data_IF_148509022870
#
_entry.id   IF_148509022870
#
_cell.length_a   1.000
_cell.length_b   1.000
_cell.length_c   1.000
_cell.angle_alpha   90.00
_cell.angle_beta   90.00
_cell.angle_gamma   90.00
#
_symmetry.space_group_name_H-M   'P 1'
#
loop_
_entity.id
_entity.type
_entity.pdbx_description
1 polymer ?
#
# COMPACT_ATOMS: atom_id res chain seq x y z
N UNK A 1 34.53 -3.38 -13.19
CA UNK A 1 34.25 -2.38 -12.13
C UNK A 1 33.04 -0.77 -13.06
N UNK A 2 33.72 -0.21 -13.54
CA UNK A 2 33.33 1.32 -13.95
C UNK A 2 31.53 1.10 -14.71
N UNK A 3 31.93 -0.38 -15.24
CA UNK A 3 30.50 -0.63 -16.23
C UNK A 3 29.37 -0.70 -15.64
N UNK A 4 29.41 -1.71 -14.24
CA UNK A 4 28.88 -2.54 -13.26
C UNK A 4 28.02 -1.38 -12.31
N UNK A 5 29.06 0.15 -11.88
CA UNK A 5 28.18 0.97 -11.69
C UNK A 5 27.33 1.95 -12.18
N UNK A 6 27.58 1.52 -13.46
CA UNK A 6 26.77 2.40 -14.37
C UNK A 6 25.12 2.11 -14.80
N UNK A 7 25.71 0.53 -14.62
CA UNK A 7 24.16 -0.63 -14.66
C UNK A 7 23.48 -0.25 -13.69
N UNK A 8 24.33 -0.52 -12.26
CA UNK A 8 23.44 0.03 -11.08
C UNK A 8 23.27 1.16 -11.18
N UNK A 9 23.12 2.32 -11.29
CA UNK A 9 23.18 3.47 -11.11
C UNK A 9 21.91 4.12 -12.24
N UNK A 10 21.57 3.10 -13.30
CA UNK A 10 20.39 2.89 -13.95
C UNK A 10 19.36 2.56 -13.41
N UNK A 11 19.88 1.48 -12.71
CA UNK A 11 18.99 0.59 -11.92
C UNK A 11 17.98 1.00 -10.86
N UNK A 12 18.68 2.22 -10.52
CA UNK A 12 18.38 2.80 -9.31
C UNK A 12 17.61 4.06 -9.28
N UNK A 13 17.86 4.66 -10.61
CA UNK A 13 16.85 5.64 -11.91
C UNK A 13 15.89 5.18 -12.04
N UNK A 14 15.47 3.91 -12.51
CA UNK A 14 14.55 3.26 -12.94
C UNK A 14 13.67 2.73 -11.83
N UNK A 15 14.15 2.17 -10.74
CA UNK A 15 13.58 2.37 -9.28
C UNK A 15 12.41 3.58 -8.94
N UNK A 16 13.49 4.52 -8.73
CA UNK A 16 13.03 5.81 -8.48
C UNK A 16 11.73 6.19 -9.40
N UNK A 17 11.89 5.92 -10.68
CA UNK A 17 10.68 6.38 -11.79
C UNK A 17 9.55 5.33 -11.17
N UNK A 18 10.06 4.34 -10.80
CA UNK A 18 8.83 3.60 -10.62
C UNK A 18 8.35 3.78 -9.39
N UNK A 19 8.78 4.12 -8.34
CA UNK A 19 8.29 4.78 -7.12
C UNK A 19 7.45 6.15 -7.24
N UNK A 20 7.90 7.18 -8.00
CA UNK A 20 7.16 8.21 -8.29
C UNK A 20 6.03 8.08 -9.09
N UNK A 21 5.88 7.42 -10.30
CA UNK A 21 4.56 6.62 -10.04
C UNK A 21 3.59 5.97 -9.85
N UNK A 22 4.24 5.60 -8.43
CA UNK A 22 3.07 5.00 -7.79
C UNK A 22 2.20 5.81 -6.38
N UNK A 23 2.88 7.13 -6.38
CA UNK A 23 2.47 8.24 -5.53
C UNK A 23 1.13 8.66 -6.02
N UNK A 24 0.62 8.77 -7.64
CA UNK A 24 -0.12 9.12 -7.84
C UNK A 24 -1.04 8.65 -7.47
N UNK A 25 -0.97 7.06 -8.14
CA UNK A 25 -1.77 5.94 -8.19
C UNK A 25 -2.42 5.56 -6.44
N UNK A 26 -2.24 5.67 -5.64
CA UNK A 26 -2.25 5.87 -4.08
C UNK A 26 -3.17 7.07 -3.98
N UNK A 27 -3.01 8.18 -4.81
CA UNK A 27 -4.09 9.63 -4.26
C UNK A 27 -5.51 8.76 -5.40
N UNK A 28 -5.09 8.68 -6.51
CA UNK A 28 -6.14 8.40 -7.30
C UNK A 28 -7.52 7.15 -6.52
N UNK A 29 -6.39 6.32 -6.08
CA UNK A 29 -7.24 4.85 -5.19
C UNK A 29 -7.97 5.38 -4.25
N UNK A 30 -7.57 6.58 -3.71
CA UNK A 30 -8.66 7.55 -2.20
C UNK A 30 -9.60 8.02 -3.21
N UNK A 31 -9.37 8.47 -3.92
CA UNK A 31 -10.30 9.41 -4.91
C UNK A 31 -11.73 9.08 -5.57
N UNK A 32 -11.05 7.17 -6.29
CA UNK A 32 -11.78 5.95 -6.72
C UNK A 32 -12.71 5.55 -5.38
N UNK A 33 -12.07 5.38 -4.41
CA UNK A 33 -12.81 4.77 -3.24
C UNK A 33 -14.14 5.67 -2.53
N UNK A 34 -14.03 6.91 -2.87
CA UNK A 34 -14.98 8.08 -2.63
C UNK A 34 -16.13 7.88 -3.31
N UNK A 35 -15.35 7.62 -4.97
CA UNK A 35 -16.31 7.59 -5.58
C UNK A 35 -17.68 6.52 -5.81
N UNK A 36 -17.60 5.32 -5.14
CA UNK A 36 -17.62 4.36 -4.93
C UNK A 36 -17.41 3.22 -6.12
N UNK A 37 -16.55 3.73 -7.36
CA UNK A 37 -16.45 3.82 -8.67
C UNK A 37 -16.01 1.96 -8.70
N UNK A 38 -16.23 0.97 -8.32
CA UNK A 38 -16.07 -0.74 -8.55
C UNK A 38 -14.79 -1.02 -9.99
N UNK A 39 -15.33 0.01 -11.28
CA UNK A 39 -14.52 -0.37 -12.24
C UNK A 39 -13.34 -0.01 -12.53
N UNK A 40 -13.95 1.27 -12.31
CA UNK A 40 -11.88 2.01 -12.08
C UNK A 40 -11.54 1.66 -11.05
N UNK A 41 -11.59 1.43 -9.56
CA UNK A 41 -10.89 0.77 -8.93
C UNK A 41 -10.41 -1.00 -9.39
N UNK A 42 -10.89 -1.58 -9.52
CA UNK A 42 -10.11 -2.60 -10.51
C UNK A 42 -9.44 -2.64 -11.05
N UNK A 43 -9.14 -1.45 -12.04
CA UNK A 43 -8.63 -0.96 -13.44
C UNK A 43 -7.24 0.04 -12.60
N UNK A 44 -7.16 0.56 -11.03
CA UNK A 44 -6.15 0.88 -10.49
C UNK A 44 -5.21 -0.42 -10.09
N UNK A 45 -6.16 -1.64 -9.30
CA UNK A 45 -5.51 -2.81 -9.06
C UNK A 45 -4.48 -3.24 -9.76
N UNK A 46 -4.99 -3.80 -11.06
CA UNK A 46 -4.44 -4.16 -12.41
C UNK A 46 -3.15 -3.44 -12.77
N UNK A 47 -2.90 -1.93 -12.85
CA UNK A 47 -1.80 -0.96 -12.66
C UNK A 47 -0.72 -1.41 -11.93
N UNK A 48 -1.37 -1.27 -10.14
CA UNK A 48 -0.36 -1.42 -8.98
C UNK A 48 0.00 -2.94 -8.94
N UNK A 49 -0.37 -3.91 -9.61
CA UNK A 49 -0.06 -5.19 -9.90
C UNK A 49 1.07 -5.54 -10.94
N UNK A 50 0.51 -4.94 -11.89
CA UNK A 50 2.16 -4.49 -13.16
C UNK A 50 3.28 -3.90 -12.60
N UNK A 51 2.74 -2.72 -11.57
CA UNK A 51 4.29 -2.15 -10.72
C UNK A 51 4.96 -2.98 -10.39
N UNK A 52 3.75 -3.52 -9.20
CA UNK A 52 4.66 -4.52 -8.19
C UNK A 52 5.61 -5.75 -9.08
N UNK A 53 5.23 -5.81 -10.16
CA UNK A 53 6.06 -6.90 -10.64
C UNK A 53 7.05 -7.26 -11.13
N UNK A 54 7.10 -5.27 -12.02
CA UNK A 54 8.50 -4.81 -12.46
C UNK A 54 9.24 -3.91 -11.48
N UNK A 55 8.82 -3.62 -10.78
CA UNK A 55 9.37 -3.46 -9.24
C UNK A 55 9.95 -4.63 -8.75
N UNK A 56 9.86 -5.98 -8.45
CA UNK A 56 10.25 -7.00 -8.16
C UNK A 56 11.21 -7.61 -8.79
N UNK A 57 10.94 -7.56 -10.42
CA UNK A 57 12.20 -7.71 -11.70
C UNK A 57 13.83 -6.77 -11.35
N UNK A 58 13.11 -5.38 -11.14
CA UNK A 58 14.44 -4.31 -10.87
C UNK A 58 15.33 -4.85 -10.10
N UNK A 59 14.47 -5.16 -8.33
CA UNK A 59 15.21 -5.36 -7.49
C UNK A 59 16.12 -6.88 -7.48
N UNK A 60 15.64 -7.59 -8.17
CA UNK A 60 16.30 -8.70 -8.56
C UNK A 60 17.37 -9.02 -9.46
N UNK A 61 17.21 -7.54 -10.19
CA UNK A 61 18.60 -7.38 -10.61
C UNK A 61 19.40 -6.31 -10.20
N UNK A 62 19.42 -5.51 -9.35
CA UNK A 62 19.91 -4.52 -8.49
C UNK A 62 20.47 -5.60 -7.72
N UNK A 63 19.78 -6.63 -6.72
CA UNK A 63 20.93 -7.55 -6.13
C UNK A 63 21.79 -8.21 -6.73
N UNK A 64 21.46 -8.98 -8.39
CA UNK A 64 22.63 -9.24 -9.22
C UNK A 64 23.60 -8.56 -9.65
N UNK A 65 23.78 -7.39 -9.55
CA UNK A 65 24.45 -6.17 -9.88
C UNK A 65 25.18 -6.02 -9.08
N UNK A 66 24.43 -5.73 -7.69
CA UNK A 66 25.70 -5.94 -6.49
C UNK A 66 26.47 -6.72 -5.73
N UNK A 67 25.81 -8.49 -6.02
CA UNK A 67 26.34 -9.86 -5.36
C UNK A 67 27.96 -9.78 -6.74
N UNK A 68 27.72 -9.36 -8.05
CA UNK A 68 29.20 -8.95 -8.61
C UNK A 68 29.89 -8.00 -8.15
N UNK A 69 29.62 -6.53 -7.89
CA UNK A 69 30.23 -5.76 -7.27
C UNK A 69 30.85 -6.16 -5.93
N UNK A 70 30.21 -7.09 -4.89
CA UNK A 70 30.62 -7.57 -4.01
C UNK A 70 31.88 -8.18 -4.26
N UNK A 71 32.02 -9.42 -4.96
CA UNK A 71 32.56 -10.27 -5.77
C UNK A 71 33.97 -9.47 -5.77
N UNK A 72 33.54 -8.32 -6.83
CA UNK A 72 34.70 -7.75 -7.73
C UNK A 72 35.35 -6.71 -6.40
N UNK A 73 34.42 -6.99 -5.05
CA UNK A 73 35.38 -6.08 -3.76
C UNK A 73 36.10 -6.55 -3.01
N UNK A 74 36.23 -8.34 -2.95
CA UNK A 74 36.13 -9.08 -1.89
C UNK A 74 35.81 -9.13 -0.89
N UNK A 75 34.39 -8.56 -0.94
CA UNK A 75 33.52 -8.47 0.06
C UNK A 75 32.14 -9.68 0.09
N UNK A 76 31.47 -9.75 1.34
CA UNK A 76 30.53 -10.78 1.33
C UNK A 76 29.19 -9.93 1.07
N UNK A 77 28.41 -10.61 -0.17
CA UNK A 77 27.16 -9.96 -0.58
C UNK A 77 26.21 -9.31 0.47
N UNK A 78 26.37 -10.39 1.53
CA UNK A 78 25.53 -9.62 2.58
C UNK A 78 25.84 -8.24 3.37
N UNK A 79 27.59 -7.83 3.49
CA UNK A 79 27.72 -7.28 3.79
C UNK A 79 27.82 -5.93 3.23
N UNK A 80 27.20 -5.71 1.89
CA UNK A 80 27.86 -4.87 1.06
C UNK A 80 26.37 -4.36 0.75
N UNK A 81 26.33 -2.73 1.59
CA UNK A 81 25.15 -1.96 1.58
C UNK A 81 25.44 -0.99 0.56
N UNK A 82 24.70 -0.01 0.00
CA UNK A 82 24.39 0.70 -1.01
C UNK A 82 25.46 1.97 -0.32
N UNK A 83 25.16 2.61 0.59
CA UNK A 83 26.16 3.21 1.65
C UNK A 83 27.81 2.85 2.17
N UNK A 84 28.03 1.33 2.26
CA UNK A 84 29.32 1.00 2.09
C UNK A 84 30.15 1.04 0.82
N UNK A 85 29.13 0.76 -0.47
CA UNK A 85 29.96 1.17 -1.70
C UNK A 85 30.01 2.49 -2.37
N UNK A 86 29.11 3.22 -1.93
CA UNK A 86 29.18 4.95 -1.87
C UNK A 86 30.90 5.08 -1.17
N UNK A 87 31.19 4.29 -0.39
CA UNK A 87 32.47 4.94 0.46
C UNK A 87 33.37 4.25 -0.36
N UNK A 88 33.59 2.97 -0.89
CA UNK A 88 34.71 2.71 -1.52
C UNK A 88 34.94 2.93 -2.67
N UNK A 89 33.96 3.71 -3.62
CA UNK A 89 34.02 3.83 -4.90
C UNK A 89 34.44 5.85 -5.48
N UNK A 90 35.09 5.76 -5.85
CA UNK A 90 35.90 7.54 -6.06
C UNK A 90 34.98 8.32 -6.73
N UNK A 91 35.00 9.62 -6.51
CA UNK A 91 34.29 10.86 -6.99
C UNK A 91 34.04 10.26 -8.57
N UNK A 92 33.19 10.31 -9.23
CA UNK A 92 31.66 11.25 -9.33
C UNK A 92 30.69 10.21 -8.54
N UNK A 93 31.00 9.13 -8.69
CA UNK A 93 30.20 7.89 -8.90
C UNK A 93 29.44 8.16 -7.03
N UNK A 94 30.43 7.75 -6.03
CA UNK A 94 30.11 8.12 -4.59
C UNK A 94 29.27 8.92 -4.50
N UNK A 95 29.46 10.60 -4.95
CA UNK A 95 28.08 11.43 -4.98
C UNK A 95 26.94 11.01 -5.13
N UNK A 96 26.73 9.91 -6.40
CA UNK A 96 25.68 10.14 -7.58
C UNK A 96 24.76 8.50 -6.62
N UNK A 97 25.29 7.60 -6.13
CA UNK A 97 24.87 6.60 -5.21
C UNK A 97 24.42 7.07 -4.07
N UNK A 98 24.91 8.48 -2.92
CA UNK A 98 24.78 9.21 -2.01
C UNK A 98 23.07 9.13 -2.42
N UNK A 99 23.18 10.11 -3.24
CA UNK A 99 21.87 11.18 -3.99
C UNK A 99 20.68 9.97 -3.78
N UNK A 100 21.18 9.28 -5.24
CA UNK A 100 20.00 8.29 -5.09
C UNK A 100 19.41 7.70 -4.04
N UNK A 101 20.24 6.92 -3.11
CA UNK A 101 19.83 6.74 -2.16
C UNK A 101 18.98 7.36 -0.76
N UNK A 102 19.24 8.76 -1.26
CA UNK A 102 18.82 10.01 -0.83
C UNK A 102 17.44 9.99 -0.97
N UNK A 103 16.87 10.39 -2.08
CA UNK A 103 15.92 10.55 -3.23
C UNK A 103 14.67 9.00 -2.75
N UNK A 104 15.73 7.36 -2.89
CA UNK A 104 14.86 6.90 -3.11
C UNK A 104 14.11 6.64 -1.18
N UNK A 105 14.68 6.88 -0.18
CA UNK A 105 14.44 6.83 1.22
C UNK A 105 13.65 7.72 1.60
N UNK A 106 13.51 9.24 0.96
CA UNK A 106 12.53 9.70 0.53
C UNK A 106 11.04 9.89 0.27
N UNK A 107 11.28 8.59 -1.00
CA UNK A 107 9.82 8.54 -1.43
C UNK A 107 9.53 7.11 -0.82
N UNK A 108 10.10 6.39 -0.27
CA UNK A 108 9.66 5.13 0.52
C UNK A 108 8.44 5.80 1.60
N UNK A 109 9.36 6.49 2.51
CA UNK A 109 8.76 7.49 3.59
C UNK A 109 7.50 7.89 2.96
N UNK A 110 7.29 8.85 2.02
CA UNK A 110 6.50 9.33 1.42
C UNK A 110 5.31 8.17 1.13
N UNK A 111 5.49 7.18 0.54
CA UNK A 111 4.77 6.20 0.41
C UNK A 111 4.35 5.34 1.17
N UNK A 112 4.78 4.89 2.50
CA UNK A 112 4.89 4.48 3.71
C UNK A 112 4.04 5.43 4.45
N UNK A 113 4.12 6.55 4.10
CA UNK A 113 3.04 7.54 4.94
C UNK A 113 1.38 7.56 4.09
N UNK A 114 1.31 7.21 2.68
CA UNK A 114 -0.06 7.50 2.15
C UNK A 114 -0.51 6.26 1.92
N UNK A 115 0.19 4.86 1.97
CA UNK A 115 -0.60 3.61 2.37
C UNK A 115 -1.21 3.77 3.86
N UNK A 116 -0.55 3.81 4.93
CA UNK A 116 -0.66 3.94 6.31
C UNK A 116 -2.24 5.03 6.41
N UNK A 117 -2.08 6.12 5.69
CA UNK A 117 -3.36 6.90 5.65
C UNK A 117 -4.29 6.56 5.05
N UNK A 118 -4.25 5.34 3.88
CA UNK A 118 -5.01 4.73 2.91
C UNK A 118 -5.75 3.70 3.73
N UNK A 119 -4.83 2.65 4.20
CA UNK A 119 -5.57 1.50 5.16
C UNK A 119 -6.27 2.18 6.43
N UNK A 120 -5.82 3.39 6.50
CA UNK A 120 -7.10 3.77 8.03
C UNK A 120 -8.59 3.93 7.58
N UNK A 121 -8.11 4.94 6.51
CA UNK A 121 -9.30 4.91 5.47
C UNK A 121 -10.18 3.84 5.57
N UNK A 122 -9.82 2.43 4.74
CA UNK A 122 -10.56 1.31 4.48
C UNK A 122 -11.05 0.94 5.68
N UNK A 123 -9.77 0.94 6.82
CA UNK A 123 -10.61 0.05 7.88
C UNK A 123 -11.67 1.32 8.74
N UNK A 124 -11.58 2.62 8.56
CA UNK A 124 -12.81 3.40 8.83
C UNK A 124 -13.78 2.65 8.43
N UNK A 125 -13.97 3.51 6.88
CA UNK A 125 -14.94 2.31 6.37
C UNK A 125 -16.01 1.56 6.52
N UNK A 126 -14.82 0.28 6.64
CA UNK A 126 -15.34 -1.03 7.22
C UNK A 126 -15.96 -1.39 8.35
N UNK A 127 -15.43 -0.22 9.11
CA UNK A 127 -16.20 -0.29 10.93
C UNK A 127 -17.44 0.44 10.62
N UNK A 128 -17.60 1.42 10.01
CA UNK A 128 -18.92 2.31 9.56
C UNK A 128 -19.85 1.30 8.90
N UNK A 129 -19.41 0.81 7.99
CA UNK A 129 -20.49 -0.70 7.43
C UNK A 129 -20.61 -1.51 8.20
N UNK A 130 -19.73 -2.45 8.93
CA UNK A 130 -20.55 -3.13 10.25
C UNK A 130 -21.17 -2.59 11.17
N UNK A 131 -21.08 -0.91 11.59
CA UNK A 131 -22.01 -0.89 12.50
C UNK A 131 -23.31 -0.65 11.84
N UNK A 132 -23.63 0.45 10.43
CA UNK A 132 -24.79 0.39 10.26
C UNK A 132 -25.38 -0.88 9.75
N UNK A 133 -24.91 -2.13 9.37
CA UNK A 133 -25.57 -3.69 9.30
C UNK A 133 -25.56 -4.22 10.32
N UNK A 134 -24.86 -3.74 11.95
CA UNK A 134 -25.69 -4.03 13.07
C UNK A 134 -26.70 -3.44 13.34
N UNK A 135 -26.99 -1.76 13.31
CA UNK A 135 -27.94 -1.38 13.35
C UNK A 135 -29.24 -1.68 12.71
N UNK A 136 -29.19 -2.15 11.27
CA UNK A 136 -30.13 -2.55 10.58
C UNK A 136 -30.58 -3.92 10.86
N UNK A 137 -29.65 -4.85 11.53
CA UNK A 137 -29.87 -6.09 12.26
C UNK A 137 -30.61 -5.96 13.38
N UNK A 138 -30.51 -5.05 14.43
CA UNK A 138 -30.90 -4.71 15.03
C UNK A 138 -32.37 -4.07 14.96
N UNK A 139 -32.84 -3.19 14.05
CA UNK A 139 -33.93 -3.01 13.50
C UNK A 139 -35.32 -4.13 13.06
N UNK A 140 -34.13 -4.74 12.41
CA UNK A 140 -35.16 -6.26 12.19
C UNK A 140 -35.30 -7.01 12.71
N UNK A 141 -34.10 -7.48 14.11
CA UNK A 141 -34.47 -8.37 14.90
C UNK A 141 -35.59 -7.80 16.25
N UNK A 142 -36.85 -8.66 16.36
CA UNK A 142 -38.16 -7.51 17.00
C UNK A 142 -37.78 -7.88 18.47
N UNK A 143 -38.23 -6.97 19.07
CA UNK A 143 -37.17 -6.58 20.64
C UNK A 143 -38.30 -6.95 21.59
N UNK A 144 -37.44 -8.22 22.33
CA UNK A 144 -38.28 -9.14 22.92
C UNK A 144 -39.08 -8.54 24.24
N UNK A 145 -40.74 -8.28 23.83
CA UNK A 145 -41.52 -7.73 24.48
C UNK A 145 -42.35 -8.62 26.16
N UNK A 146 -42.01 -8.08 27.29
CA UNK A 146 -42.23 -8.42 28.24
C UNK A 146 -44.16 -8.74 28.26
N UNK A 147 -44.57 -10.18 28.44
CA UNK A 147 -45.65 -10.54 29.07
C UNK A 147 -45.61 -10.33 30.07
N UNK A 148 -47.26 -10.20 30.71
CA UNK A 148 -47.62 -10.67 31.74
C UNK A 148 -47.83 -12.04 32.56
N UNK A 149 -47.41 -12.74 32.17
CA UNK A 149 -46.56 -14.21 32.48
C UNK A 149 -45.04 -13.94 32.98
N UNK A 150 -44.34 -12.89 33.13
CA UNK A 150 -42.63 -12.70 33.33
C UNK A 150 -41.83 -13.72 32.48
N UNK A 151 -42.13 -14.29 31.73
CA UNK A 151 -41.13 -15.24 30.14
C UNK A 151 -41.36 -14.20 29.47
N UNK A 152 -40.05 -14.14 28.96
CA UNK A 152 -39.69 -12.95 27.27
C UNK A 152 -39.69 -14.24 26.45
N UNK A 153 -40.57 -14.27 25.20
CA UNK A 153 -40.22 -14.99 24.16
C UNK A 153 -40.02 -14.21 23.18
N UNK A 154 -39.48 -14.70 22.19
CA UNK A 154 -39.36 -13.84 21.33
C UNK A 154 -40.54 -14.37 20.22
N UNK A 155 -41.41 -13.33 19.75
CA UNK A 155 -42.51 -13.32 18.77
C UNK A 155 -41.61 -13.49 17.12
N UNK A 156 -42.46 -13.80 16.58
CA UNK A 156 -41.96 -13.72 14.46
C UNK A 156 -42.38 -12.50 14.57
N UNK A 157 -41.91 -12.03 13.71
CA UNK A 157 -41.47 -10.42 13.21
C UNK A 157 -42.55 -10.21 12.45
N UNK A 158 -43.23 -9.34 13.21
CA UNK A 158 -44.53 -7.82 12.93
C UNK A 158 -43.95 -6.56 12.96
N UNK A 159 -43.27 -6.23 11.97
CA UNK A 159 -43.21 -4.72 11.86
C UNK A 159 -44.18 -3.77 11.00
N UNK A 160 -44.82 -3.28 11.80
CA UNK A 160 -45.46 -1.93 11.38
C UNK A 160 -44.71 -1.18 10.65
N UNK A 161 -44.04 -0.67 9.99
CA UNK A 161 -43.62 0.60 9.17
C UNK A 161 -44.90 2.20 9.57
N UNK A 162 -44.78 2.74 10.37
CA UNK A 162 -45.30 3.99 10.60
C UNK A 162 -45.08 4.54 9.20
N UNK A 163 -45.95 5.38 8.28
CA UNK A 163 -45.26 5.79 7.10
C UNK A 163 -45.82 7.40 8.13
N UNK A 164 -45.73 8.23 8.20
CA UNK A 164 -45.75 9.98 8.36
C UNK A 164 -46.11 10.50 7.05
N UNK A 165 -47.50 10.55 7.01
CA UNK A 165 -47.91 11.49 6.43
C UNK A 165 -47.65 13.01 6.85
N UNK A 166 -46.76 13.77 6.03
CA UNK A 166 -47.20 15.24 6.96
C UNK A 166 -47.97 15.90 5.71
#
# INVERSE_FOLDING_TARGET
MEILLKELLKLLEDEIEIFRSLLPIFKKEKEVVLASDLNELKRILAKKEKLLFNMRSLEKKRTHVMNKLAESLELSPDELTLKKLAQSVKKPYSILLKNCGLQMLKLINSISSANNANRGMFAHSLNFLKGAITLLQNIFTPNPVYHRTGKVQAEHPSGKVLSGEI
#
